data_IF_950524039667
#
_entry.id   IF_950524039667
#
_cell.length_a   1.000
_cell.length_b   1.000
_cell.length_c   1.000
_cell.angle_alpha   90.00
_cell.angle_beta   90.00
_cell.angle_gamma   90.00
#
_symmetry.space_group_name_H-M   'P 1'
#
loop_
_entity.id
_entity.type
_entity.pdbx_description
1 polymer ?
#
# COMPACT_ATOMS: atom_id res chain seq x y z
N UNK A 1 11.78 21.29 24.32
CA UNK A 1 12.87 19.70 23.68
C UNK A 1 11.35 19.60 23.57
N UNK A 2 11.21 20.16 22.10
CA UNK A 2 10.00 19.07 21.18
C UNK A 2 10.55 19.30 19.53
N UNK A 3 11.71 19.71 19.00
CA UNK A 3 12.36 19.66 17.91
C UNK A 3 12.46 18.34 17.25
N UNK A 4 12.04 17.28 17.85
CA UNK A 4 12.07 16.01 17.31
C UNK A 4 10.76 15.05 16.63
N UNK A 5 9.78 15.07 17.24
CA UNK A 5 8.58 14.87 16.56
C UNK A 5 8.09 15.31 15.27
N UNK A 6 8.10 16.98 15.06
CA UNK A 6 8.20 17.39 14.05
C UNK A 6 8.99 16.94 12.75
N UNK A 7 9.94 16.77 13.10
CA UNK A 7 11.35 16.15 12.23
C UNK A 7 10.15 14.80 11.52
N UNK A 8 10.14 13.90 12.52
CA UNK A 8 9.74 12.67 12.19
C UNK A 8 8.69 12.26 11.60
N UNK A 9 7.48 13.52 12.09
CA UNK A 9 6.15 13.53 11.57
C UNK A 9 6.23 13.83 9.85
N UNK A 10 7.57 14.67 9.60
CA UNK A 10 7.60 14.90 8.05
C UNK A 10 8.22 14.26 7.30
N UNK A 11 9.10 13.16 8.32
CA UNK A 11 9.78 12.08 7.19
C UNK A 11 8.69 11.21 7.40
N UNK A 12 8.11 10.52 7.87
CA UNK A 12 6.94 9.92 7.67
C UNK A 12 6.10 10.50 6.72
N UNK A 13 5.60 11.86 6.80
CA UNK A 13 4.54 12.03 5.63
C UNK A 13 5.10 12.36 4.23
N UNK A 14 6.64 12.26 4.23
CA UNK A 14 7.26 12.76 3.20
C UNK A 14 7.50 10.92 2.90
N UNK A 15 7.77 9.77 3.78
CA UNK A 15 8.17 8.53 3.65
C UNK A 15 6.97 7.78 3.00
N UNK A 16 5.45 8.08 3.82
CA UNK A 16 4.22 7.62 3.71
C UNK A 16 3.35 8.50 2.69
N UNK A 17 3.44 9.91 2.72
CA UNK A 17 3.11 10.52 1.77
C UNK A 17 3.19 10.34 0.13
N UNK A 18 4.12 9.99 -0.13
CA UNK A 18 4.27 8.67 -1.41
C UNK A 18 3.67 7.63 -2.04
N UNK A 19 3.96 6.72 -0.48
CA UNK A 19 3.18 5.45 -0.65
C UNK A 19 1.75 5.56 -1.23
N UNK A 20 0.92 6.85 -0.38
CA UNK A 20 -0.52 7.17 -0.50
C UNK A 20 -0.60 7.14 -1.78
N UNK A 21 0.37 7.50 -3.14
CA UNK A 21 0.10 7.53 -4.38
C UNK A 21 -0.12 6.71 -5.17
N UNK A 22 -0.73 5.31 -4.62
CA UNK A 22 -0.40 3.71 -5.04
C UNK A 22 -1.53 3.51 -4.96
N UNK A 23 -2.34 4.10 -4.31
CA UNK A 23 -3.24 3.13 -3.68
C UNK A 23 -4.47 3.94 -4.20
N UNK A 24 -5.67 3.96 -5.48
CA UNK A 24 -6.48 4.50 -5.99
C UNK A 24 -7.91 4.01 -5.34
N UNK A 25 -9.05 4.69 -5.30
CA UNK A 25 -10.62 4.27 -5.08
C UNK A 25 -11.13 4.98 -6.20
N UNK A 26 -12.27 4.48 -6.90
CA UNK A 26 -12.71 4.50 -7.93
C UNK A 26 -13.93 4.37 -8.72
N UNK A 27 -15.10 4.61 -8.43
CA UNK A 27 -16.22 4.43 -8.14
C UNK A 27 -16.19 3.53 -10.05
N UNK A 28 -17.83 2.60 -9.36
CA UNK A 28 -17.70 1.80 -10.92
C UNK A 28 -16.37 0.89 -11.06
N UNK A 29 -15.01 0.98 -10.83
CA UNK A 29 -13.99 0.11 -10.43
C UNK A 29 -13.76 -0.93 -9.49
N UNK A 30 -13.72 -2.03 -9.37
CA UNK A 30 -13.69 -2.69 -8.60
C UNK A 30 -14.45 -2.45 -6.97
N UNK A 31 -15.93 -2.18 -7.97
CA UNK A 31 -16.93 -1.73 -7.05
C UNK A 31 -16.71 -0.59 -6.29
N UNK A 32 -15.64 0.18 -6.29
CA UNK A 32 -15.22 1.01 -5.94
C UNK A 32 -14.17 0.91 -4.85
N UNK A 33 -13.96 -0.32 -4.51
CA UNK A 33 -12.70 -0.63 -3.33
C UNK A 33 -11.33 -0.40 -4.18
N UNK A 34 -10.76 0.08 -3.27
CA UNK A 34 -8.86 0.41 -3.24
C UNK A 34 -8.06 -0.68 -3.41
N UNK A 35 -7.20 -0.02 -4.68
CA UNK A 35 -6.69 -1.09 -5.81
C UNK A 35 -5.60 -0.49 -6.07
N UNK A 36 -4.11 -0.92 -6.63
CA UNK A 36 -3.12 -0.48 -7.08
C UNK A 36 -3.19 0.40 -7.69
N UNK A 37 -2.65 1.51 -8.30
CA UNK A 37 -3.09 2.11 -9.68
C UNK A 37 -1.74 1.75 -11.03
N UNK A 38 -3.10 1.48 -11.81
CA UNK A 38 -2.79 0.91 -12.98
C UNK A 38 -3.05 -0.53 -12.71
N UNK A 39 -3.03 -1.32 -12.15
CA UNK A 39 -3.32 -2.43 -11.90
C UNK A 39 -5.11 -2.81 -11.72
N UNK A 40 -5.46 -3.97 -11.56
CA UNK A 40 -6.64 -4.03 -11.25
C UNK A 40 -6.44 -5.60 -9.96
N UNK A 41 -5.42 -4.72 -8.98
CA UNK A 41 -4.96 -5.65 -8.25
C UNK A 41 -5.86 -4.77 -6.74
N UNK A 42 -6.44 -5.11 -5.54
CA UNK A 42 -7.23 -4.87 -5.32
C UNK A 42 -6.03 -4.87 -3.60
N UNK A 43 -6.26 -3.74 -2.63
CA UNK A 43 -5.49 -3.33 -1.74
C UNK A 43 -5.47 -4.84 -0.80
N UNK A 44 -7.05 -5.10 -0.07
CA UNK A 44 -7.37 -6.37 0.30
C UNK A 44 -6.53 -7.32 0.04
N UNK A 45 -6.72 -7.51 -1.25
CA UNK A 45 -6.11 -8.91 -1.72
C UNK A 45 -4.56 -8.85 -1.10
N UNK A 46 -3.86 -8.17 -1.48
CA UNK A 46 -2.83 -8.18 -1.12
C UNK A 46 -2.35 -8.09 0.36
N UNK A 47 -3.14 -7.37 1.48
CA UNK A 47 -3.14 -7.57 2.70
C UNK A 47 -3.79 -8.85 3.03
N UNK A 48 -4.45 -9.95 2.19
CA UNK A 48 -4.49 -11.38 2.91
C UNK A 48 -3.58 -11.80 2.76
N UNK A 49 -2.64 -11.77 1.16
CA UNK A 49 -1.57 -12.25 0.87
C UNK A 49 -0.07 -11.76 2.37
N UNK A 50 0.12 -10.82 2.84
CA UNK A 50 0.70 -10.79 3.50
C UNK A 50 0.66 -11.27 5.06
N UNK A 51 -0.90 -10.87 5.49
CA UNK A 51 -1.28 -11.53 6.98
C UNK A 51 -1.50 -12.70 7.37
N UNK A 52 -2.54 -13.46 6.18
CA UNK A 52 -3.21 -14.98 6.43
C UNK A 52 -2.11 -15.92 5.77
N UNK A 53 -1.58 -15.94 5.07
CA UNK A 53 -0.30 -16.36 4.20
C UNK A 53 1.41 -16.09 4.81
N UNK A 54 1.24 -15.73 5.68
CA UNK A 54 2.63 -14.78 5.80
C UNK A 54 3.54 -14.76 4.55
N UNK A 55 3.61 -14.31 3.35
CA UNK A 55 4.30 -13.95 2.28
C UNK A 55 4.65 -12.37 2.40
N UNK A 56 6.02 -12.44 2.46
CA UNK A 56 6.98 -11.32 2.11
C UNK A 56 6.21 -10.13 0.97
N UNK A 57 6.59 -9.06 1.12
CA UNK A 57 5.85 -8.14 0.56
C UNK A 57 6.80 -8.48 -1.01
N UNK A 58 8.68 -8.72 -0.94
CA UNK A 58 8.96 -9.61 -2.61
C UNK A 58 7.99 -10.91 -3.00
N UNK A 59 8.00 -11.99 -2.09
CA UNK A 59 7.21 -12.66 -3.22
C UNK A 59 6.12 -12.42 -3.55
N UNK A 60 4.98 -11.56 -2.98
CA UNK A 60 3.73 -10.82 -3.09
C UNK A 60 3.88 -10.14 -4.70
N UNK A 61 4.99 -9.36 -4.54
CA UNK A 61 5.35 -9.01 -5.73
C UNK A 61 5.79 -10.13 -7.12
N UNK A 62 6.33 -10.91 -6.73
CA UNK A 62 7.29 -11.80 -7.74
C UNK A 62 5.78 -12.82 -8.03
N UNK A 63 4.90 -13.02 -7.06
CA UNK A 63 3.71 -13.63 -7.59
C UNK A 63 1.94 -12.79 -8.40
N UNK A 64 2.63 -11.22 -8.03
CA UNK A 64 1.70 -10.98 -8.59
C UNK A 64 2.24 -9.49 -9.69
N UNK A 65 2.76 -10.13 -11.09
CA UNK A 65 3.80 -9.62 -11.97
C UNK A 65 2.93 -8.21 -12.43
N UNK A 66 2.31 -8.01 -12.20
CA UNK A 66 1.45 -6.50 -12.54
C UNK A 66 1.89 -5.43 -11.82
N UNK A 67 2.39 -5.64 -10.68
CA UNK A 67 2.29 -4.95 -9.24
C UNK A 67 4.00 -5.14 -9.08
N UNK A 68 4.42 -3.92 -9.01
CA UNK A 68 6.05 -3.43 -8.92
C UNK A 68 6.26 -3.49 -6.69
N UNK A 69 7.01 -4.05 -6.40
CA UNK A 69 7.49 -3.88 -4.82
C UNK A 69 6.71 -3.08 -3.80
N UNK A 70 7.17 -1.74 -4.52
CA UNK A 70 6.30 -0.42 -4.12
C UNK A 70 4.90 -0.35 -4.03
N UNK A 71 4.17 -0.71 -4.83
CA UNK A 71 2.91 -1.15 -5.31
C UNK A 71 2.21 -1.62 -3.98
N UNK A 72 3.28 -3.16 -3.83
CA UNK A 72 2.45 -4.01 -2.67
C UNK A 72 2.94 -3.51 -1.12
N UNK A 73 3.67 -2.78 -1.19
CA UNK A 73 4.15 -1.94 0.46
C UNK A 73 3.06 -1.60 0.54
N UNK A 74 2.61 -0.39 -0.51
CA UNK A 74 1.66 0.32 -0.55
C UNK A 74 0.05 -0.15 -0.14
N UNK A 75 0.02 -0.97 -0.85
CA UNK A 75 -1.26 -1.87 -0.18
C UNK A 75 -0.99 -2.00 0.63
N UNK A 76 -0.12 -2.47 1.37
CA UNK A 76 -0.49 -3.59 2.92
C UNK A 76 0.03 -2.13 3.96
N UNK A 77 0.60 -0.69 3.16
CA UNK A 77 0.43 0.06 3.99
C UNK A 77 -0.76 0.81 4.67
N UNK A 78 -1.35 0.73 3.49
CA UNK A 78 -3.30 1.24 3.25
C UNK A 78 -3.84 0.92 3.95
N UNK A 79 -4.22 -0.60 4.06
CA UNK A 79 -4.86 -1.81 5.38
C UNK A 79 -4.48 -1.53 6.53
N UNK A 80 -3.37 -0.95 6.83
CA UNK A 80 -3.02 -1.14 7.85
C UNK A 80 -3.20 0.30 8.97
N UNK A 81 -3.58 0.98 7.88
CA UNK A 81 -4.04 2.75 8.17
C UNK A 81 -5.48 3.36 8.42
N UNK A 82 -6.05 1.97 7.96
CA UNK A 82 -8.11 1.96 7.70
C UNK A 82 -8.37 1.81 9.15
#
# INVERSE_FOLDING_TARGET
MFGNARILLNHLNNKYGIVMVRVVETEGVLGGKPRIKGTRVSAEQVYEMYRQKDMSPTEIAEILPSVDLEGVESAIMYEQSC
#
